data_IF_302717350538
#
_entry.id   IF_302717350538
#
_cell.length_a   1.000
_cell.length_b   1.000
_cell.length_c   1.000
_cell.angle_alpha   90.00
_cell.angle_beta   90.00
_cell.angle_gamma   90.00
#
_symmetry.space_group_name_H-M   'P 1'
#
loop_
_entity.id
_entity.type
_entity.pdbx_description
1 polymer ?
#
# COMPACT_ATOMS: atom_id res chain seq x y z
N UNK A 1 -44.37 52.67 -102.29
CA UNK A 1 -43.65 51.29 -101.55
C UNK A 1 -42.35 52.49 -100.95
N UNK A 2 -42.34 52.58 -99.87
CA UNK A 2 -40.74 52.95 -99.84
C UNK A 2 -39.84 52.29 -99.68
N UNK A 3 -39.06 52.17 -100.29
CA UNK A 3 -37.34 50.75 -100.06
C UNK A 3 -36.89 52.00 -99.05
N UNK A 4 -36.71 51.32 -97.53
CA UNK A 4 -35.95 52.11 -96.87
C UNK A 4 -34.78 51.73 -97.19
N UNK A 5 -33.61 52.42 -97.25
CA UNK A 5 -31.89 52.04 -97.12
C UNK A 5 -31.31 52.56 -96.13
N UNK A 6 -31.20 52.08 -94.87
CA UNK A 6 -30.64 52.76 -93.61
C UNK A 6 -29.23 53.56 -93.95
N UNK A 7 -28.48 54.31 -94.26
CA UNK A 7 -27.45 55.02 -94.04
C UNK A 7 -26.48 55.22 -92.68
N UNK A 8 -25.96 54.47 -92.23
CA UNK A 8 -24.43 54.99 -91.44
C UNK A 8 -24.71 55.45 -90.08
N UNK A 9 -24.82 53.62 -89.45
CA UNK A 9 -24.31 54.10 -88.09
C UNK A 9 -23.71 52.46 -87.48
N UNK A 10 -24.03 51.85 -87.74
CA UNK A 10 -23.53 50.24 -87.64
C UNK A 10 -22.43 49.77 -86.98
N UNK A 11 -21.34 50.37 -87.90
CA UNK A 11 -19.97 50.55 -87.84
C UNK A 11 -18.86 50.68 -86.23
N UNK A 12 -19.38 51.40 -85.97
CA UNK A 12 -19.09 52.01 -84.64
C UNK A 12 -19.34 51.13 -83.35
N UNK A 13 -20.72 50.84 -83.35
CA UNK A 13 -21.61 49.79 -82.68
C UNK A 13 -20.82 48.31 -82.44
N UNK A 14 -20.59 48.03 -83.44
CA UNK A 14 -20.31 46.83 -84.14
C UNK A 14 -18.43 46.42 -83.64
N UNK A 15 -17.93 47.98 -83.51
CA UNK A 15 -16.55 47.57 -82.56
C UNK A 15 -16.43 47.54 -81.49
N UNK A 16 -17.52 48.52 -80.51
CA UNK A 16 -18.04 48.32 -79.46
C UNK A 16 -17.79 46.87 -78.74
N UNK A 17 -19.18 46.36 -79.63
CA UNK A 17 -19.89 44.61 -79.02
C UNK A 17 -18.26 43.78 -78.99
N UNK A 18 -17.75 44.22 -80.50
CA UNK A 18 -16.30 43.50 -80.49
C UNK A 18 -15.52 43.18 -79.32
N UNK A 19 -15.44 44.29 -79.34
CA UNK A 19 -13.86 45.00 -78.39
C UNK A 19 -15.01 44.55 -76.53
N UNK A 20 -16.33 44.61 -76.15
CA UNK A 20 -17.34 43.82 -74.97
C UNK A 20 -16.62 41.96 -75.31
N UNK A 21 -16.59 41.86 -76.40
CA UNK A 21 -16.68 40.32 -76.30
C UNK A 21 -15.33 39.55 -76.03
N UNK A 22 -14.08 40.71 -76.81
CA UNK A 22 -12.86 40.25 -76.43
C UNK A 22 -12.36 40.34 -75.01
N UNK A 23 -13.33 41.34 -74.16
CA UNK A 23 -13.43 41.84 -72.75
C UNK A 23 -13.71 41.04 -72.30
N UNK A 24 -15.18 39.96 -72.24
CA UNK A 24 -15.33 39.01 -71.58
C UNK A 24 -14.49 37.94 -72.01
N UNK A 25 -14.09 37.74 -73.37
CA UNK A 25 -13.25 36.46 -73.32
C UNK A 25 -11.41 36.35 -72.36
N UNK A 26 -11.12 37.98 -73.01
CA UNK A 26 -10.19 37.83 -71.53
C UNK A 26 -10.21 37.68 -70.17
N UNK A 27 -11.45 37.81 -69.87
CA UNK A 27 -11.58 37.68 -67.77
C UNK A 27 -12.05 35.74 -67.90
N UNK A 28 -13.12 35.62 -68.86
CA UNK A 28 -13.41 34.01 -68.35
C UNK A 28 -11.36 33.34 -68.99
N UNK A 29 -11.19 33.48 -69.75
CA UNK A 29 -9.46 32.79 -69.60
C UNK A 29 -8.93 33.12 -68.87
N UNK A 30 -8.72 34.44 -68.32
CA UNK A 30 -8.27 34.89 -66.85
C UNK A 30 -8.79 33.85 -65.45
N UNK A 31 -9.92 33.67 -65.32
CA UNK A 31 -10.97 32.91 -64.25
C UNK A 31 -10.39 31.54 -64.43
N UNK A 32 -10.45 31.22 -65.79
CA UNK A 32 -10.48 29.69 -66.14
C UNK A 32 -8.47 29.44 -65.20
N UNK A 33 -7.91 30.16 -65.88
CA UNK A 33 -6.49 29.94 -65.27
C UNK A 33 -6.33 30.13 -64.01
N UNK A 34 -7.08 30.98 -63.04
CA UNK A 34 -7.16 31.20 -61.90
C UNK A 34 -8.02 30.05 -60.76
N UNK A 35 -8.51 29.82 -61.81
CA UNK A 35 -9.48 28.22 -60.72
C UNK A 35 -8.66 27.08 -60.97
N UNK A 36 -8.39 27.12 -62.11
CA UNK A 36 -7.20 25.78 -62.59
C UNK A 36 -5.94 26.09 -61.61
N UNK A 37 -5.25 27.07 -61.53
CA UNK A 37 -3.88 27.44 -60.75
C UNK A 37 -4.03 26.81 -58.84
N UNK A 38 -5.63 27.62 -58.68
CA UNK A 38 -6.11 27.09 -57.55
C UNK A 38 -6.80 25.38 -57.23
N UNK A 39 -7.14 24.95 -58.09
CA UNK A 39 -7.25 23.81 -57.95
C UNK A 39 -5.97 22.72 -58.05
N UNK A 40 -5.22 23.10 -59.09
CA UNK A 40 -3.72 22.36 -58.59
C UNK A 40 -2.95 22.32 -57.67
N UNK A 41 -3.19 23.83 -56.65
CA UNK A 41 -2.33 23.94 -55.50
C UNK A 41 -3.10 23.27 -54.44
N UNK A 42 -4.33 23.03 -54.71
CA UNK A 42 -5.35 22.29 -53.42
C UNK A 42 -5.14 20.92 -53.87
N UNK A 43 -4.96 20.55 -54.87
CA UNK A 43 -4.63 18.89 -55.07
C UNK A 43 -3.07 18.57 -54.46
N UNK A 44 -2.59 19.47 -54.48
CA UNK A 44 -0.94 19.36 -53.98
C UNK A 44 -0.68 19.52 -52.52
N UNK A 45 -1.54 20.77 -52.00
CA UNK A 45 -1.27 20.31 -50.89
C UNK A 45 -2.44 18.65 -49.95
N UNK A 46 -3.23 18.64 -50.81
CA UNK A 46 -4.15 17.26 -50.35
C UNK A 46 -3.15 16.12 -49.76
N UNK A 47 -1.95 15.95 -51.01
CA UNK A 47 -1.10 15.24 -51.47
C UNK A 47 -0.11 15.21 -50.18
N UNK A 48 0.56 16.14 -50.29
CA UNK A 48 1.53 16.53 -48.85
C UNK A 48 0.73 16.76 -47.54
N UNK A 49 -0.61 16.57 -47.22
CA UNK A 49 -1.33 15.96 -45.92
C UNK A 49 -1.36 14.80 -46.09
N UNK A 50 -1.69 13.82 -46.78
CA UNK A 50 -1.81 12.76 -46.79
C UNK A 50 -0.49 11.70 -46.93
N UNK A 51 0.62 12.34 -47.41
CA UNK A 51 2.21 11.63 -47.15
C UNK A 51 2.14 11.92 -45.52
N UNK A 52 2.59 13.24 -44.86
CA UNK A 52 2.61 13.47 -43.72
C UNK A 52 1.25 12.88 -42.37
N UNK A 53 0.22 12.69 -42.95
CA UNK A 53 -1.02 11.64 -42.33
C UNK A 53 -0.11 10.15 -42.33
N UNK A 54 0.03 9.55 -43.44
CA UNK A 54 0.35 8.53 -42.95
C UNK A 54 2.05 8.13 -42.48
N UNK A 55 2.69 9.58 -42.78
CA UNK A 55 4.08 9.19 -41.55
C UNK A 55 3.44 9.63 -39.84
N UNK A 56 2.94 10.65 -40.08
CA UNK A 56 1.83 10.32 -38.54
C UNK A 56 1.23 9.38 -37.47
N UNK A 57 0.53 8.62 -38.71
CA UNK A 57 -0.04 7.54 -38.42
C UNK A 57 0.57 6.27 -38.60
N UNK A 58 2.05 6.24 -38.48
CA UNK A 58 2.32 4.99 -38.68
C UNK A 58 3.25 5.44 -37.24
N UNK A 59 4.22 6.35 -37.03
CA UNK A 59 4.49 7.07 -35.64
C UNK A 59 3.20 7.13 -34.38
N UNK A 60 1.91 7.11 -35.11
CA UNK A 60 1.03 6.67 -33.95
C UNK A 60 0.76 5.31 -33.57
N UNK A 61 0.94 4.35 -34.36
CA UNK A 61 1.23 2.96 -33.74
C UNK A 61 2.61 2.57 -33.08
N UNK A 62 3.37 3.41 -33.27
CA UNK A 62 4.74 2.60 -32.44
C UNK A 62 4.38 3.65 -31.06
N UNK A 63 3.95 4.66 -30.81
CA UNK A 63 3.89 5.58 -30.00
C UNK A 63 2.31 4.45 -28.92
N UNK A 64 1.56 4.02 -29.57
CA UNK A 64 0.64 2.95 -29.02
C UNK A 64 1.08 1.98 -28.58
N UNK A 65 1.79 1.57 -29.68
CA UNK A 65 3.10 0.04 -29.11
C UNK A 65 3.50 0.65 -27.83
N UNK A 66 4.39 1.59 -27.76
CA UNK A 66 4.86 1.90 -26.20
C UNK A 66 3.94 2.00 -25.11
N UNK A 67 2.95 2.74 -25.60
CA UNK A 67 2.07 2.66 -24.23
C UNK A 67 0.78 1.52 -24.22
N UNK A 68 1.14 0.99 -25.10
CA UNK A 68 0.75 -0.77 -24.58
C UNK A 68 1.67 -1.44 -23.75
N UNK A 69 2.73 -1.46 -24.01
CA UNK A 69 3.99 -1.97 -22.98
C UNK A 69 4.25 -1.48 -21.65
N UNK A 70 3.87 -0.02 -21.68
CA UNK A 70 3.95 0.34 -20.87
C UNK A 70 2.82 0.19 -19.41
N UNK A 71 1.95 0.31 -20.43
CA UNK A 71 0.69 -0.58 -19.28
C UNK A 71 0.64 -2.10 -18.89
N UNK A 72 1.47 -2.59 -19.63
CA UNK A 72 1.66 -4.01 -19.58
C UNK A 72 3.05 -4.13 -18.20
N UNK A 73 3.86 -3.48 -18.03
CA UNK A 73 5.26 -2.99 -17.32
C UNK A 73 4.35 -2.27 -15.94
N UNK A 74 3.11 -1.86 -15.99
CA UNK A 74 2.34 -0.96 -15.54
C UNK A 74 1.89 -1.46 -14.09
N UNK A 75 1.06 -2.65 -15.12
CA UNK A 75 -0.05 -3.74 -14.58
C UNK A 75 1.03 -4.81 -13.66
N UNK A 76 2.11 -5.68 -14.34
CA UNK A 76 3.26 -5.87 -13.89
C UNK A 76 3.68 -5.86 -12.41
N UNK A 77 3.84 -4.28 -12.63
CA UNK A 77 4.38 -3.67 -11.10
C UNK A 77 3.42 -3.69 -9.87
N UNK A 78 2.17 -3.07 -10.44
CA UNK A 78 0.96 -3.73 -9.43
C UNK A 78 0.85 -4.66 -8.82
N UNK A 79 1.15 -5.55 -9.53
CA UNK A 79 0.95 -7.30 -8.94
C UNK A 79 2.39 -7.35 -7.77
N UNK A 80 3.43 -7.26 -8.55
CA UNK A 80 4.43 -7.26 -7.24
C UNK A 80 4.58 -6.40 -6.03
N UNK A 81 3.42 -5.23 -6.32
CA UNK A 81 3.38 -4.54 -5.38
C UNK A 81 2.16 -4.82 -4.21
N UNK A 82 1.10 -5.93 -4.76
CA UNK A 82 0.49 -6.53 -3.69
C UNK A 82 0.77 -7.49 -3.49
N UNK A 83 1.80 -8.00 -3.88
CA UNK A 83 2.66 -9.24 -3.84
C UNK A 83 3.22 -8.49 -2.06
N UNK A 84 4.09 -7.80 -2.69
CA UNK A 84 4.82 -7.07 -1.40
C UNK A 84 4.28 -6.62 -0.36
N UNK A 85 2.91 -5.88 -0.54
CA UNK A 85 1.75 -5.47 0.48
C UNK A 85 1.97 -6.68 1.68
N UNK A 86 1.59 -7.80 1.24
CA UNK A 86 0.98 -8.96 2.03
C UNK A 86 2.39 -9.75 2.20
N UNK A 87 3.34 -9.57 1.93
CA UNK A 87 4.45 -10.35 2.57
C UNK A 87 4.88 -9.02 4.02
N UNK A 88 4.60 -7.96 3.76
CA UNK A 88 5.38 -6.97 4.44
C UNK A 88 3.95 -6.61 5.66
N UNK A 89 2.83 -7.28 5.31
CA UNK A 89 1.58 -7.41 6.55
C UNK A 89 1.70 -8.76 7.50
N UNK A 90 2.55 -10.00 6.73
CA UNK A 90 3.05 -10.88 7.48
C UNK A 90 4.32 -10.42 8.08
N UNK A 91 5.00 -9.67 7.91
CA UNK A 91 6.63 -9.74 8.02
C UNK A 91 6.39 -8.43 9.74
N UNK A 92 5.56 -7.72 9.30
CA UNK A 92 4.83 -7.06 10.88
C UNK A 92 3.92 -7.56 11.76
N UNK A 93 3.17 -8.37 11.48
CA UNK A 93 3.02 -9.53 12.21
C UNK A 93 3.45 -10.18 13.15
N UNK A 94 4.81 -11.12 12.45
CA UNK A 94 5.74 -11.66 12.52
C UNK A 94 6.67 -10.99 13.77
N UNK A 95 6.62 -9.10 13.49
CA UNK A 95 7.60 -8.75 14.57
C UNK A 95 7.10 -8.45 15.48
N UNK A 96 5.86 -8.12 15.74
CA UNK A 96 4.76 -7.78 16.67
C UNK A 96 4.55 -9.29 17.41
N UNK A 97 4.37 -10.47 17.16
CA UNK A 97 4.41 -11.62 17.68
C UNK A 97 6.24 -11.87 18.58
N UNK A 98 7.43 -11.34 17.40
CA UNK A 98 8.56 -11.53 17.81
C UNK A 98 8.49 -10.64 19.22
N UNK A 99 8.10 -9.15 19.41
CA UNK A 99 8.16 -7.99 20.17
C UNK A 99 7.19 -8.86 21.34
N UNK A 100 6.17 -9.47 21.30
CA UNK A 100 5.25 -9.93 22.59
C UNK A 100 6.13 -10.97 23.23
N UNK A 101 6.86 -11.88 22.51
CA UNK A 101 7.77 -13.14 22.85
C UNK A 101 9.44 -12.49 23.29
N UNK A 102 9.53 -11.58 22.92
CA UNK A 102 10.56 -10.84 23.37
C UNK A 102 10.46 -9.64 24.53
N UNK A 103 9.38 -9.39 24.91
CA UNK A 103 9.04 -8.95 26.13
C UNK A 103 8.70 -10.05 27.08
N UNK A 104 8.35 -11.29 26.62
CA UNK A 104 7.92 -12.33 27.53
C UNK A 104 9.53 -12.65 27.79
N UNK A 105 10.14 -12.94 27.00
CA UNK A 105 12.09 -13.55 26.92
C UNK A 105 12.51 -12.89 27.61
N UNK A 106 12.47 -11.52 27.70
CA UNK A 106 13.39 -10.49 28.32
C UNK A 106 13.24 -10.44 30.05
N UNK A 107 12.18 -10.80 30.05
CA UNK A 107 11.86 -11.65 31.20
C UNK A 107 12.28 -12.47 31.75
N UNK A 108 12.21 -13.40 31.10
CA UNK A 108 13.37 -15.03 31.10
C UNK A 108 14.76 -15.14 31.17
N UNK A 109 15.83 -13.85 31.07
CA UNK A 109 16.92 -13.39 31.45
C UNK A 109 17.01 -12.41 32.10
N UNK A 110 16.69 -13.41 33.52
CA UNK A 110 16.76 -13.15 34.99
C UNK A 110 16.51 -11.93 35.90
N UNK A 111 15.91 -10.59 35.88
CA UNK A 111 15.46 -9.36 36.41
C UNK A 111 14.20 -8.97 35.81
N UNK A 112 13.13 -9.95 35.86
CA UNK A 112 11.46 -9.42 36.21
C UNK A 112 10.87 -10.03 36.42
N UNK A 113 10.12 -9.61 37.77
CA UNK A 113 8.87 -10.17 38.15
C UNK A 113 7.63 -9.64 37.78
N UNK A 114 6.41 -10.10 37.72
CA UNK A 114 5.34 -9.29 37.59
C UNK A 114 5.02 -8.16 38.67
N UNK A 115 4.41 -7.11 38.44
CA UNK A 115 4.47 -5.61 39.28
C UNK A 115 4.21 -6.41 40.49
N UNK A 116 4.63 -5.85 41.34
CA UNK A 116 4.13 -6.42 42.99
C UNK A 116 4.91 -7.96 43.46
N UNK A 117 5.26 -8.47 42.62
CA UNK A 117 6.32 -9.76 43.01
C UNK A 117 7.55 -9.51 43.40
N UNK A 118 8.34 -10.18 44.35
CA UNK A 118 9.52 -10.04 44.64
C UNK A 118 10.32 -10.96 43.99
N UNK A 119 11.23 -10.29 42.94
CA UNK A 119 12.42 -11.25 42.62
C UNK A 119 13.46 -11.86 43.62
N UNK A 120 13.51 -12.82 44.08
CA UNK A 120 14.77 -13.72 44.65
C UNK A 120 15.73 -14.51 43.92
N UNK A 121 16.74 -14.59 43.80
CA UNK A 121 17.54 -15.48 43.15
C UNK A 121 16.97 -16.19 42.36
N UNK A 122 16.43 -15.71 40.87
CA UNK A 122 15.69 -15.66 39.99
C UNK A 122 14.52 -16.41 40.06
N UNK A 123 13.82 -16.28 41.02
CA UNK A 123 12.82 -16.82 41.07
C UNK A 123 11.71 -15.82 41.85
N UNK A 124 10.43 -15.48 41.63
CA UNK A 124 9.41 -14.91 41.64
C UNK A 124 8.60 -15.36 42.90
N UNK A 125 8.44 -14.21 44.08
CA UNK A 125 7.74 -14.69 45.22
C UNK A 125 6.84 -13.49 45.16
N UNK A 126 5.21 -13.96 45.29
CA UNK A 126 4.22 -13.22 46.09
C UNK A 126 3.65 -13.39 47.51
N UNK A 127 3.90 -12.21 47.87
CA UNK A 127 3.83 -12.01 49.56
C UNK A 127 2.42 -11.06 49.71
N UNK A 128 1.39 -12.04 50.74
CA UNK A 128 0.04 -11.26 50.24
C UNK A 128 0.14 -10.32 51.15
N UNK A 129 -0.36 -9.20 51.34
CA UNK A 129 -0.44 -7.84 51.84
C UNK A 129 -1.41 -8.44 53.22
N UNK A 130 -2.46 -9.35 52.78
CA UNK A 130 -3.41 -9.34 53.51
C UNK A 130 -3.08 -10.75 54.39
N UNK A 131 -4.02 -10.68 55.67
CA UNK A 131 -3.76 -11.69 56.64
C UNK A 131 -5.11 -12.68 56.15
N UNK A 132 -4.81 -13.77 55.73
CA UNK A 132 -5.27 -15.01 55.04
C UNK A 132 -5.55 -16.69 56.03
N UNK A 133 -6.74 -17.00 55.67
CA UNK A 133 -5.90 -18.41 56.22
C UNK A 133 -5.32 -19.47 55.36
N UNK A 134 -4.59 -20.61 55.71
CA UNK A 134 -4.14 -21.58 55.12
C UNK A 134 -4.75 -21.48 53.54
N UNK A 135 -5.93 -22.18 53.68
CA UNK A 135 -6.81 -22.15 52.52
C UNK A 135 -7.33 -21.53 51.27
N UNK A 136 -7.55 -20.04 52.42
CA UNK A 136 -7.59 -18.59 51.57
C UNK A 136 -6.30 -18.35 50.85
N UNK A 137 -5.07 -18.65 51.35
CA UNK A 137 -3.48 -18.78 50.82
C UNK A 137 -3.61 -19.11 49.88
N UNK A 138 -3.94 -20.60 49.88
CA UNK A 138 -3.62 -21.43 48.45
C UNK A 138 -4.49 -21.46 47.44
N UNK A 139 -5.77 -20.54 47.52
CA UNK A 139 -6.73 -20.36 47.16
C UNK A 139 -6.46 -19.03 46.09
N UNK A 140 -5.61 -18.26 46.95
CA UNK A 140 -5.35 -16.78 46.26
C UNK A 140 -4.00 -17.16 45.68
N UNK A 141 -2.98 -17.84 46.01
CA UNK A 141 -1.66 -18.66 44.81
C UNK A 141 -2.43 -18.94 43.66
N UNK A 142 -3.61 -19.72 43.63
CA UNK A 142 -3.92 -20.41 42.25
C UNK A 142 -4.81 -19.31 41.60
N UNK A 143 -5.30 -18.28 42.34
CA UNK A 143 -6.10 -17.09 41.13
C UNK A 143 -5.08 -16.60 40.34
N UNK A 144 -3.76 -16.36 41.25
CA UNK A 144 -2.71 -15.76 40.62
C UNK A 144 -1.81 -16.54 39.82
N UNK A 145 -2.16 -17.38 38.95
CA UNK A 145 -1.64 -18.69 38.38
C UNK A 145 -0.27 -18.60 39.30
N UNK A 146 -0.41 -19.40 40.49
CA UNK A 146 0.94 -19.39 41.22
C UNK A 146 1.13 -20.54 42.63
N UNK A 147 1.30 -21.17 43.09
CA UNK A 147 1.41 -21.89 44.41
C UNK A 147 2.24 -21.59 45.45
N UNK A 148 1.52 -22.22 46.86
CA UNK A 148 2.33 -21.70 48.09
C UNK A 148 3.71 -22.08 48.18
N UNK A 149 4.31 -21.78 48.54
CA UNK A 149 6.07 -22.09 48.31
C UNK A 149 6.16 -23.51 49.03
N UNK A 150 6.88 -24.07 48.12
CA UNK A 150 7.45 -25.78 48.98
C UNK A 150 8.66 -25.44 48.99
N UNK A 151 9.68 -25.25 49.99
CA UNK A 151 10.74 -25.47 50.48
C UNK A 151 12.31 -26.26 49.31
N UNK A 152 11.15 -27.47 49.39
CA UNK A 152 12.50 -28.29 48.95
C UNK A 152 12.53 -28.08 47.35
N UNK A 153 12.14 -27.23 46.64
CA UNK A 153 12.56 -26.44 45.12
C UNK A 153 13.45 -25.54 45.53
N UNK A 154 13.99 -25.55 46.45
CA UNK A 154 15.04 -23.81 46.76
C UNK A 154 16.32 -24.30 47.31
N UNK A 155 17.18 -23.65 47.14
CA UNK A 155 18.81 -23.73 47.55
C UNK A 155 18.79 -23.69 49.52
N UNK A 156 18.91 -24.37 50.21
CA UNK A 156 19.21 -24.37 51.81
C UNK A 156 19.82 -22.56 52.17
N UNK A 157 20.52 -21.82 51.18
CA UNK A 157 20.73 -20.83 51.46
C UNK A 157 19.93 -19.93 51.20
N UNK A 158 19.14 -19.77 50.09
CA UNK A 158 18.49 -18.56 49.52
C UNK A 158 17.07 -18.67 50.31
N UNK A 159 17.03 -19.64 50.65
CA UNK A 159 15.80 -20.39 51.98
C UNK A 159 16.12 -19.21 53.09
N UNK A 160 16.92 -19.74 53.92
CA UNK A 160 17.28 -18.90 54.93
C UNK A 160 17.63 -17.37 54.69
N UNK A 161 18.47 -16.77 53.82
CA UNK A 161 18.49 -15.55 52.98
C UNK A 161 17.37 -15.16 52.96
N UNK A 162 16.47 -15.48 52.30
CA UNK A 162 14.62 -14.93 52.35
C UNK A 162 13.90 -14.74 53.99
N UNK A 163 14.28 -15.96 54.48
CA UNK A 163 13.35 -16.01 56.01
C UNK A 163 14.02 -15.20 56.51
N UNK A 164 15.64 -15.19 56.99
CA UNK A 164 16.23 -14.00 58.28
C UNK A 164 15.70 -12.72 57.67
N UNK A 165 15.50 -11.98 56.63
CA UNK A 165 14.98 -10.57 56.42
C UNK A 165 13.35 -10.29 56.38
N UNK A 166 12.74 -11.83 57.40
CA UNK A 166 10.55 -11.62 57.17
C UNK A 166 11.14 -11.30 58.58
N UNK A 167 10.35 -9.90 58.80
CA UNK A 167 9.19 -9.46 59.95
C UNK A 167 8.43 -10.02 60.49
N UNK A 168 7.43 -10.86 58.97
CA UNK A 168 6.17 -11.63 59.64
C UNK A 168 6.23 -13.05 59.10
N UNK A 169 5.79 -13.67 59.43
CA UNK A 169 5.37 -15.10 59.29
C UNK A 169 4.52 -15.40 58.22
N UNK A 170 4.81 -15.78 57.15
CA UNK A 170 3.84 -16.42 56.11
C UNK A 170 3.24 -17.64 55.46
N UNK A 171 2.11 -17.88 54.61
CA UNK A 171 1.61 -19.65 55.08
C UNK A 171 2.41 -19.97 53.64
N UNK A 172 3.29 -21.16 54.17
CA UNK A 172 4.02 -22.00 52.55
C UNK A 172 2.96 -22.76 52.40
N UNK A 173 3.28 -23.92 51.57
CA UNK A 173 2.73 -25.44 50.60
C UNK A 173 3.19 -26.32 52.18
N UNK A 174 3.32 -26.05 53.47
CA UNK A 174 3.12 -27.22 54.19
C UNK A 174 1.69 -27.28 55.18
N UNK A 175 1.50 -28.13 54.98
CA UNK A 175 0.02 -28.75 55.76
C UNK A 175 -0.03 -29.53 57.24
N UNK A 176 -0.64 -29.64 57.98
CA UNK A 176 -0.63 -30.97 59.01
C UNK A 176 -2.19 -31.78 58.78
N UNK A 177 -2.19 -32.62 57.80
CA UNK A 177 -3.56 -33.56 58.19
C UNK A 177 -2.78 -34.91 58.65
N UNK A 178 -2.61 -35.41 59.94
CA UNK A 178 -2.27 -36.49 60.69
C UNK A 178 -0.74 -36.28 60.54
N UNK A 179 -0.53 -36.39 59.09
CA UNK A 179 0.87 -36.21 58.70
C UNK A 179 1.87 -34.94 58.23
N UNK A 180 2.46 -34.51 58.36
CA UNK A 180 3.33 -33.26 57.57
C UNK A 180 3.19 -33.56 56.09
N UNK A 181 2.78 -32.96 55.39
CA UNK A 181 2.77 -32.86 53.75
C UNK A 181 2.70 -31.62 52.81
N UNK A 182 3.41 -31.75 52.11
CA UNK A 182 3.70 -30.71 51.26
C UNK A 182 1.71 -30.71 50.03
N UNK A 183 1.79 -29.59 49.42
CA UNK A 183 0.54 -29.02 48.36
C UNK A 183 0.81 -30.10 47.46
N UNK A 184 1.78 -30.94 46.93
CA UNK A 184 1.96 -31.75 45.86
C UNK A 184 2.03 -33.07 46.39
N UNK A 185 1.51 -33.36 47.89
CA UNK A 185 1.44 -34.70 47.98
C UNK A 185 2.40 -35.53 48.62
N UNK A 186 3.47 -35.05 48.65
CA UNK A 186 4.72 -35.04 49.31
C UNK A 186 4.58 -35.38 50.68
N UNK A 187 5.23 -36.12 51.48
CA UNK A 187 5.31 -36.15 52.99
C UNK A 187 6.79 -35.39 53.07
N UNK A 188 6.47 -34.41 54.56
CA UNK A 188 7.64 -33.62 54.95
C UNK A 188 8.86 -34.67 55.61
N UNK A 189 10.11 -34.75 55.06
CA UNK A 189 11.47 -35.24 55.56
C UNK A 189 11.42 -35.22 57.13
N UNK A 190 11.11 -36.15 57.90
CA UNK A 190 11.14 -36.20 59.58
C UNK A 190 13.24 -36.15 59.66
#
# INVERSE_FOLDING_TARGET
>A
MATMEPRGSARPLLLVLLAACLALLATTVTLGVCYWQVSTTLVQSQDQLAETRAEGDCSQKELQGRDTELQKARAAVGKVREKLAWMQEQAQDLQEQLSKTAGALACSRADCCPETWVLHHGKCLFLSKEKKTWSESLATCAANFSRLLVLRDWDLMTMLSFFTNMDTSYWIGLRYNRVWTWIDGTPYPQ
#
